data_IF_361135370540
#
_entry.id   IF_361135370540
#
_cell.length_a   1.000
_cell.length_b   1.000
_cell.length_c   1.000
_cell.angle_alpha   90.00
_cell.angle_beta   90.00
_cell.angle_gamma   90.00
#
_symmetry.space_group_name_H-M   'P 1'
#
loop_
_entity.id
_entity.type
_entity.pdbx_description
1 polymer ?
#
# COMPACT_ATOMS: atom_id res chain seq x y z
N UNK A 1 -6.94 -21.77 -1.44
CA UNK A 1 -6.00 -22.16 -3.01
C UNK A 1 -4.77 -21.39 -2.53
N UNK A 2 -4.49 -20.03 -2.80
CA UNK A 2 -3.28 -19.25 -2.92
C UNK A 2 -2.68 -18.82 -1.87
N UNK A 3 -3.81 -18.76 -0.29
CA UNK A 3 -2.59 -18.20 0.83
C UNK A 3 -1.39 -19.69 1.33
N UNK A 4 -1.47 -21.11 0.82
CA UNK A 4 -0.75 -21.49 1.22
C UNK A 4 0.51 -21.82 0.68
N UNK A 5 0.14 -21.15 -0.86
CA UNK A 5 1.22 -20.98 -1.74
C UNK A 5 2.10 -19.69 -1.28
N UNK A 6 1.88 -18.99 -1.14
CA UNK A 6 2.14 -17.97 -0.32
C UNK A 6 3.25 -18.37 1.13
N UNK A 7 2.72 -19.04 1.73
CA UNK A 7 3.24 -19.34 3.30
C UNK A 7 4.38 -20.52 3.21
N UNK A 8 4.45 -21.19 2.02
CA UNK A 8 5.45 -22.04 1.05
C UNK A 8 6.36 -21.56 1.01
N UNK A 9 6.11 -19.77 0.14
CA UNK A 9 7.25 -19.18 -0.14
C UNK A 9 8.23 -18.32 0.88
N UNK A 10 7.64 -18.19 1.59
CA UNK A 10 7.55 -17.30 2.94
C UNK A 10 8.51 -18.18 3.83
N UNK A 11 8.00 -19.51 4.01
CA UNK A 11 9.13 -20.60 4.17
C UNK A 11 10.19 -20.80 3.58
N UNK A 12 10.53 -21.05 2.32
CA UNK A 12 11.71 -21.09 1.43
C UNK A 12 12.25 -19.97 1.61
N UNK A 13 11.81 -18.56 1.92
CA UNK A 13 13.02 -17.74 1.91
C UNK A 13 13.58 -17.51 3.38
N UNK A 14 12.69 -17.77 4.36
CA UNK A 14 13.01 -18.16 5.71
C UNK A 14 14.47 -19.17 6.10
N UNK A 15 14.22 -19.88 5.35
CA UNK A 15 15.30 -20.89 5.05
C UNK A 15 16.74 -20.59 4.54
N UNK A 16 16.16 -20.14 3.03
CA UNK A 16 17.20 -19.20 2.41
C UNK A 16 18.18 -18.09 3.39
N UNK A 17 17.35 -17.49 3.80
CA UNK A 17 17.74 -15.92 4.61
C UNK A 17 17.84 -16.31 6.16
N UNK A 18 18.62 -17.12 6.68
CA UNK A 18 18.01 -16.51 8.42
C UNK A 18 18.53 -15.72 8.70
N UNK A 19 19.17 -14.67 8.36
CA UNK A 19 19.53 -13.22 9.19
C UNK A 19 18.31 -12.27 9.04
N UNK A 20 17.22 -12.98 7.94
CA UNK A 20 16.56 -11.64 7.99
C UNK A 20 14.89 -11.60 8.55
N UNK A 21 14.70 -10.44 8.76
CA UNK A 21 13.32 -10.67 9.75
C UNK A 21 12.09 -10.98 8.92
N UNK A 22 11.07 -11.26 9.84
CA UNK A 22 10.16 -11.34 9.11
C UNK A 22 9.27 -10.38 7.95
N UNK A 23 9.47 -8.92 8.42
CA UNK A 23 9.12 -7.79 7.58
C UNK A 23 10.43 -7.44 6.79
N UNK A 24 11.72 -8.39 6.82
CA UNK A 24 12.50 -7.73 5.47
C UNK A 24 11.90 -9.25 4.53
N UNK A 25 11.53 -10.75 5.03
CA UNK A 25 11.17 -11.52 4.09
C UNK A 25 9.91 -11.45 3.37
N UNK A 26 8.64 -10.48 4.31
CA UNK A 26 7.69 -9.66 3.53
C UNK A 26 8.29 -9.04 2.41
N UNK A 27 8.95 -7.95 2.93
CA UNK A 27 9.44 -7.23 1.75
C UNK A 27 10.28 -7.58 0.67
N UNK A 28 11.36 -8.37 0.50
CA UNK A 28 11.87 -9.30 0.07
C UNK A 28 10.35 -10.26 -1.21
N UNK A 29 9.98 -11.05 -0.69
CA UNK A 29 8.88 -11.99 -1.06
C UNK A 29 7.94 -10.74 -1.85
N UNK A 30 7.28 -10.02 -1.68
CA UNK A 30 6.55 -8.58 -1.92
C UNK A 30 6.86 -8.20 -3.51
N UNK A 31 8.41 -7.73 -2.82
CA UNK A 31 8.96 -6.26 -3.97
C UNK A 31 9.62 -7.60 -4.93
N UNK A 32 9.91 -8.59 -5.14
CA UNK A 32 10.62 -9.47 -6.17
C UNK A 32 9.39 -10.40 -7.19
N UNK A 33 8.10 -10.12 -6.70
CA UNK A 33 6.77 -10.48 -7.80
C UNK A 33 7.00 -10.34 -8.78
N UNK A 34 6.27 -11.36 -9.58
CA UNK A 34 5.78 -10.90 -11.29
C UNK A 34 5.23 -9.69 -11.30
N UNK A 35 5.65 -8.49 -12.27
CA UNK A 35 4.95 -7.37 -12.24
C UNK A 35 4.14 -8.18 -13.33
N UNK A 36 2.45 -7.71 -12.86
CA UNK A 36 1.38 -8.00 -14.26
C UNK A 36 0.79 -7.16 -14.94
N UNK A 37 1.00 -6.83 -16.21
CA UNK A 37 0.20 -5.75 -16.93
C UNK A 37 -1.36 -5.63 -16.57
N UNK A 38 -2.29 -4.74 -17.02
CA UNK A 38 -3.12 -4.27 -16.87
C UNK A 38 -4.00 -4.80 -15.71
N UNK A 39 -3.37 -4.65 -14.59
CA UNK A 39 -3.90 -4.66 -13.29
C UNK A 39 -3.52 -4.02 -12.46
N UNK A 40 -4.80 -3.71 -11.42
CA UNK A 40 -4.95 -2.64 -10.47
C UNK A 40 -3.49 -3.38 -9.29
N UNK A 41 -3.13 -2.83 -8.67
CA UNK A 41 -2.71 -2.98 -6.98
C UNK A 41 -3.54 -3.09 -6.28
N UNK A 42 -4.84 -2.84 -6.27
CA UNK A 42 -6.11 -3.64 -5.45
C UNK A 42 -6.21 -4.57 -5.64
N UNK A 43 -6.45 -5.41 -6.57
CA UNK A 43 -6.78 -6.35 -7.64
C UNK A 43 -5.62 -7.81 -7.11
N UNK A 44 -4.22 -7.64 -7.26
CA UNK A 44 -3.30 -8.60 -7.34
C UNK A 44 -2.37 -8.00 -6.13
N UNK A 45 -2.42 -6.88 -5.35
CA UNK A 45 -1.39 -6.40 -4.54
C UNK A 45 0.19 -6.09 -5.49
N UNK A 46 1.11 -6.31 -5.05
CA UNK A 46 2.57 -6.45 -6.13
C UNK A 46 2.70 -7.10 -7.24
N UNK A 47 1.84 -7.82 -7.50
CA UNK A 47 1.94 -8.85 -8.77
C UNK A 47 1.70 -10.55 -8.02
N UNK A 48 2.45 -11.34 -8.91
CA UNK A 48 2.54 -13.06 -8.65
C UNK A 48 3.83 -13.47 -8.21
N UNK A 49 3.15 -14.16 -7.01
CA UNK A 49 4.76 -14.81 -6.15
C UNK A 49 5.43 -15.21 -7.21
N UNK A 50 7.09 -14.70 -7.25
CA UNK A 50 7.71 -15.73 -7.84
C UNK A 50 9.24 -16.18 -6.88
N UNK A 51 9.16 -17.25 -6.72
CA UNK A 51 10.18 -17.47 -5.61
C UNK A 51 11.88 -17.75 -6.08
N UNK A 52 11.69 -18.50 -7.56
CA UNK A 52 13.04 -18.19 -8.48
C UNK A 52 13.61 -16.77 -7.90
N UNK A 53 12.81 -15.73 -8.19
CA UNK A 53 13.27 -14.30 -8.59
C UNK A 53 13.66 -13.65 -7.06
N UNK A 54 12.79 -14.20 -6.14
CA UNK A 54 12.78 -13.99 -4.79
C UNK A 54 14.48 -14.45 -3.56
N UNK A 55 14.57 -15.58 -4.46
CA UNK A 55 15.88 -16.62 -3.92
C UNK A 55 17.34 -16.04 -4.32
N UNK A 56 16.81 -15.17 -5.77
CA UNK A 56 17.91 -14.72 -6.47
C UNK A 56 18.64 -13.64 -6.56
N UNK A 57 17.30 -12.80 -5.52
CA UNK A 57 17.28 -11.51 -5.37
C UNK A 57 18.78 -11.19 -4.00
N UNK A 58 19.42 -10.11 -4.70
CA UNK A 58 20.57 -9.79 -3.40
C UNK A 58 19.71 -8.08 -2.73
N UNK A 59 19.34 -7.18 -3.96
CA UNK A 59 17.91 -6.46 -3.62
C UNK A 59 17.34 -6.60 -3.31
N UNK A 60 16.41 -5.75 -2.89
CA UNK A 60 14.62 -6.00 -2.05
C UNK A 60 14.29 -4.14 -1.88
N UNK A 61 12.94 -4.14 -1.79
CA UNK A 61 12.78 -2.89 -1.56
C UNK A 61 11.37 -3.01 -0.46
N UNK A 62 11.15 -2.14 0.32
CA UNK A 62 9.79 -1.72 0.81
C UNK A 62 8.37 -2.23 -0.06
N UNK A 63 8.14 -3.45 0.64
CA UNK A 63 6.72 -3.97 0.19
C UNK A 63 5.96 -2.81 -0.93
N UNK A 64 5.41 -2.07 0.03
CA UNK A 64 4.34 -0.89 0.19
C UNK A 64 4.77 0.23 0.44
N UNK A 65 4.54 1.35 -0.06
CA UNK A 65 4.08 2.87 0.16
C UNK A 65 2.60 3.37 0.01
N UNK A 66 1.83 3.94 1.06
CA UNK A 66 0.46 3.90 1.06
C UNK A 66 0.42 5.46 1.59
N UNK A 67 -0.75 6.17 1.23
CA UNK A 67 -1.28 7.01 1.53
C UNK A 67 -3.55 7.35 1.96
N UNK A 68 -3.63 7.93 2.40
CA UNK A 68 -4.96 8.05 2.92
C UNK A 68 -5.17 7.10 4.09
N UNK A 69 -6.44 7.10 4.30
CA UNK A 69 -7.26 7.38 5.98
C UNK A 69 -7.38 8.06 6.77
N UNK A 70 -7.91 8.42 7.93
CA UNK A 70 -8.40 9.81 8.45
C UNK A 70 -7.93 10.22 8.39
N UNK A 71 -8.49 11.71 7.56
CA UNK A 71 -8.08 13.04 7.32
C UNK A 71 -8.69 14.28 8.56
N UNK A 72 -7.88 15.10 8.13
CA UNK A 72 -8.49 16.36 8.63
C UNK A 72 -8.89 17.46 7.91
N UNK A 73 -8.69 16.37 6.73
CA UNK A 73 -9.39 17.10 5.61
C UNK A 73 -8.43 18.69 5.10
N UNK A 74 -6.87 18.66 5.68
CA UNK A 74 -5.97 19.68 5.06
C UNK A 74 -4.97 19.68 3.70
N UNK A 75 -5.94 18.16 2.88
CA UNK A 75 -5.03 17.93 1.92
C UNK A 75 -3.56 17.63 1.29
N UNK A 76 -3.54 16.86 2.41
CA UNK A 76 -1.41 17.18 2.49
C UNK A 76 -1.06 16.48 1.19
N UNK A 77 0.54 16.40 0.70
CA UNK A 77 1.21 15.09 0.17
C UNK A 77 1.72 14.41 1.50
N UNK A 78 1.62 13.34 1.62
CA UNK A 78 2.27 12.41 2.62
C UNK A 78 3.62 11.85 1.82
N UNK A 79 4.40 12.06 2.94
CA UNK A 79 6.27 11.16 2.89
C UNK A 79 6.31 9.79 2.72
N UNK A 80 6.80 9.46 1.62
CA UNK A 80 6.85 7.27 2.66
C UNK A 80 8.25 7.02 2.40
N UNK A 81 9.32 6.56 3.12
CA UNK A 81 10.66 6.10 2.75
C UNK A 81 10.64 4.55 1.55
N UNK A 82 11.02 4.57 0.38
CA UNK A 82 11.41 3.31 0.08
C UNK A 82 12.75 3.09 -0.12
N UNK A 83 13.13 1.77 0.51
CA UNK A 83 14.44 1.54 1.39
C UNK A 83 14.51 0.59 0.64
N UNK A 84 15.49 0.50 0.55
CA UNK A 84 16.42 -0.91 -0.70
C UNK A 84 17.37 -1.39 0.25
N UNK A 85 17.57 -2.58 0.73
CA UNK A 85 18.73 -3.26 1.48
C UNK A 85 19.24 -4.20 0.49
N UNK A 86 20.72 -4.15 0.73
CA UNK A 86 21.15 -5.52 -0.34
C UNK A 86 22.25 -6.43 0.86
N UNK A 87 21.37 -7.75 0.55
CA UNK A 87 22.53 -8.59 1.61
C UNK A 87 23.37 -9.47 0.71
N UNK A 88 24.05 -8.37 -0.46
CA UNK A 88 25.01 -9.15 -1.33
C UNK A 88 26.26 -8.30 -0.96
N UNK A 89 27.31 -8.79 -1.40
CA UNK A 89 28.89 -7.68 -0.73
C UNK A 89 28.92 -6.72 -2.09
N UNK A 90 28.36 -6.78 -3.13
CA UNK A 90 28.79 -5.83 -4.10
C UNK A 90 27.63 -4.58 -4.28
N UNK A 91 28.20 -3.13 -4.04
CA UNK A 91 26.79 -1.92 -4.66
C UNK A 91 26.18 -2.41 -5.80
N UNK A 92 25.29 -1.92 -5.59
CA UNK A 92 23.82 -2.14 -6.86
C UNK A 92 23.69 -0.56 -7.35
N UNK A 93 23.62 0.03 -8.50
CA UNK A 93 22.97 0.64 -8.70
C UNK A 93 21.50 0.74 -9.59
N UNK A 94 20.60 1.53 -9.17
CA UNK A 94 19.40 0.74 -9.50
C UNK A 94 18.64 2.46 -9.86
N UNK A 95 17.87 2.72 -10.79
CA UNK A 95 17.45 3.62 -11.95
C UNK A 95 16.05 3.28 -11.04
N UNK A 96 15.30 4.37 -10.59
CA UNK A 96 13.95 4.65 -10.50
C UNK A 96 12.67 5.08 -10.90
N UNK A 97 11.70 4.54 -11.14
CA UNK A 97 10.86 4.83 -12.15
C UNK A 97 9.30 4.75 -11.16
N UNK A 98 8.46 5.75 -11.61
CA UNK A 98 7.44 5.70 -10.95
C UNK A 98 6.24 5.43 -11.84
N UNK A 99 5.76 4.49 -12.51
CA UNK A 99 4.45 3.68 -12.69
C UNK A 99 3.62 3.87 -12.51
N UNK A 100 2.14 4.33 -12.72
CA UNK A 100 0.74 4.77 -12.24
C UNK A 100 0.12 5.38 -13.25
N UNK A 101 -1.24 4.74 -12.82
CA UNK A 101 -2.42 5.02 -13.63
C UNK A 101 -3.09 5.90 -12.32
N UNK A 102 -2.38 7.55 -12.50
CA UNK A 102 -2.69 8.21 -12.26
C UNK A 102 -2.94 9.76 -12.51
N UNK A 103 -3.47 11.20 -11.84
CA UNK A 103 -2.70 12.44 -12.14
C UNK A 103 -1.38 12.46 -12.30
N UNK A 104 -0.65 13.49 -13.24
CA UNK A 104 0.22 14.08 -13.17
C UNK A 104 0.97 14.62 -12.06
N UNK A 105 2.15 14.05 -11.28
CA UNK A 105 2.77 14.54 -10.29
C UNK A 105 1.87 13.89 -8.66
N UNK A 106 1.11 12.92 -9.36
CA UNK A 106 0.42 12.49 -7.77
C UNK A 106 1.40 11.85 -6.61
N UNK A 107 2.04 10.91 -7.97
CA UNK A 107 3.30 10.33 -6.82
C UNK A 107 4.47 10.68 -7.69
N UNK A 108 5.51 11.01 -7.41
CA UNK A 108 6.80 11.35 -7.16
C UNK A 108 7.71 10.79 -6.17
N UNK A 109 9.01 10.46 -7.05
CA UNK A 109 10.31 9.66 -6.27
C UNK A 109 11.27 11.02 -6.10
N UNK A 110 11.92 11.28 -5.30
CA UNK A 110 12.98 12.43 -4.62
C UNK A 110 14.41 12.36 -5.47
N UNK A 111 14.60 11.13 -6.08
CA UNK A 111 15.69 10.97 -6.23
C UNK A 111 15.41 9.92 -7.58
N UNK A 112 15.39 9.80 -8.57
CA UNK A 112 15.59 8.75 -9.91
C UNK A 112 16.35 8.04 -10.11
N UNK A 113 17.69 7.90 -9.31
CA UNK A 113 18.53 6.93 -8.77
C UNK A 113 19.01 6.64 -7.55
N UNK A 114 19.52 5.49 -6.85
CA UNK A 114 19.89 5.45 -5.66
C UNK A 114 21.14 4.51 -5.93
N UNK A 115 22.14 4.87 -4.86
CA UNK A 115 23.11 2.85 -5.08
C UNK A 115 23.16 2.69 -3.44
N UNK A 116 23.30 1.42 -3.64
CA UNK A 116 22.93 0.92 -2.68
C UNK A 116 24.44 -0.25 -2.09
N UNK A 117 24.71 0.20 -0.90
CA UNK A 117 26.06 -0.11 -0.66
C UNK A 117 25.99 -2.10 -0.86
N UNK A 118 27.03 -2.76 -0.61
CA UNK A 118 26.82 -3.99 -0.24
C UNK A 118 26.77 -4.35 0.85
N UNK A 119 26.13 -4.89 1.22
CA UNK A 119 25.20 -5.24 3.15
C UNK A 119 24.95 -3.85 3.53
N UNK A 120 24.73 -3.42 2.58
CA UNK A 120 23.95 -1.76 2.82
C UNK A 120 22.54 -1.57 2.61
N UNK A 121 22.25 -0.66 2.76
CA UNK A 121 20.50 0.20 2.64
C UNK A 121 20.85 1.86 2.13
N UNK A 122 19.78 2.06 0.96
CA UNK A 122 19.64 3.09 0.12
C UNK A 122 18.09 3.08 0.70
N UNK A 123 18.07 4.34 0.67
CA UNK A 123 16.51 4.92 0.14
C UNK A 123 16.29 6.52 -0.57
N UNK A 124 15.18 6.38 -1.28
CA UNK A 124 14.19 7.38 -1.86
C UNK A 124 13.30 7.95 -1.71
N UNK A 125 12.55 8.84 -1.36
CA UNK A 125 11.43 9.37 -0.90
C UNK A 125 10.09 9.51 -2.04
N UNK A 126 9.32 8.45 -1.75
CA UNK A 126 8.04 8.72 -1.93
C UNK A 126 7.02 9.60 -1.71
N UNK A 127 6.60 10.68 -2.83
CA UNK A 127 5.33 11.97 -2.02
C UNK A 127 4.28 11.36 -2.90
N UNK A 128 3.30 11.21 -2.35
CA UNK A 128 2.20 10.90 -2.62
C UNK A 128 0.96 12.15 -2.88
N UNK A 129 0.81 13.00 -3.58
CA UNK A 129 -0.08 14.37 -3.02
C UNK A 129 -1.56 13.86 -3.24
N UNK A 130 -2.24 14.35 -2.27
CA UNK A 130 -3.63 13.76 -2.06
C UNK A 130 -4.48 14.80 -2.49
N UNK A 131 -3.84 16.06 -2.77
CA UNK A 131 -4.74 17.17 -3.40
C UNK A 131 -5.17 16.66 -4.85
N UNK A 132 -4.25 16.07 -5.64
CA UNK A 132 -4.62 15.71 -6.76
C UNK A 132 -5.36 14.59 -7.09
N UNK A 133 -6.35 14.08 -5.85
CA UNK A 133 -7.07 13.05 -6.00
C UNK A 133 -8.66 13.33 -6.22
N UNK A 134 -8.81 14.47 -6.40
CA UNK A 134 -9.98 15.39 -6.85
C UNK A 134 -10.12 14.43 -8.33
N UNK A 135 -11.79 14.95 -8.41
CA UNK A 135 -12.63 14.35 -9.27
C UNK A 135 -12.45 12.90 -9.60
N UNK A 136 -12.00 11.90 -9.13
CA UNK A 136 -12.18 10.22 -9.02
C UNK A 136 -13.78 9.89 -9.40
N UNK A 137 -14.76 9.45 -10.13
CA UNK A 137 -15.93 9.31 -10.06
C UNK A 137 -16.28 8.07 -8.90
N UNK A 138 -17.59 7.69 -8.27
CA UNK A 138 -17.61 7.36 -7.10
C UNK A 138 -17.60 5.88 -8.10
N UNK A 139 -16.94 5.10 -7.44
CA UNK A 139 -17.11 3.43 -7.73
C UNK A 139 -15.43 3.40 -8.43
N UNK A 140 -15.08 4.04 -9.23
CA UNK A 140 -13.69 4.15 -9.61
C UNK A 140 -12.94 3.33 -8.75
N UNK A 141 -11.60 2.45 -9.07
CA UNK A 141 -10.50 1.97 -8.84
C UNK A 141 -9.75 2.88 -7.98
N UNK A 142 -9.23 2.57 -7.04
CA UNK A 142 -8.39 3.93 -6.41
C UNK A 142 -6.68 3.92 -7.06
N UNK A 143 -6.65 5.47 -6.80
CA UNK A 143 -5.16 5.78 -7.38
C UNK A 143 -4.02 4.30 -6.91
N UNK A 144 -3.38 4.12 -8.00
CA UNK A 144 -2.11 3.25 -7.82
C UNK A 144 -1.25 3.26 -8.87
N UNK A 145 0.56 2.21 -8.41
CA UNK A 145 1.12 2.21 -9.12
C UNK A 145 2.07 1.16 -8.61
N UNK A 146 3.24 1.62 -9.36
CA UNK A 146 4.65 0.93 -8.52
C UNK A 146 5.66 1.75 -9.06
N UNK A 147 6.34 1.94 -7.96
CA UNK A 147 8.23 2.27 -7.67
C UNK A 147 8.90 1.09 -8.22
N UNK A 148 9.46 1.21 -9.83
CA UNK A 148 10.22 -0.22 -10.33
C UNK A 148 11.76 0.23 -10.38
N UNK A 149 12.31 -0.26 -9.44
CA UNK A 149 14.04 -0.14 -9.68
C UNK A 149 14.36 -1.40 -10.46
N UNK A 150 15.16 -0.59 -11.47
CA UNK A 150 16.47 -1.37 -12.35
C UNK A 150 17.69 -1.50 -12.46
N UNK A 151 18.49 -2.47 -12.95
CA UNK A 151 19.51 -2.88 -12.74
C UNK A 151 20.40 -1.71 -13.82
N UNK A 152 21.49 -1.62 -14.39
CA UNK A 152 22.30 -1.02 -15.27
C UNK A 152 22.33 -1.78 -16.55
N UNK A 153 21.36 -2.97 -16.56
CA UNK A 153 21.21 -3.23 -17.93
C UNK A 153 19.33 -3.28 -17.98
N UNK A 154 18.91 -2.44 -17.17
CA UNK A 154 17.51 -2.02 -17.68
C UNK A 154 16.37 -3.37 -17.29
N UNK A 155 16.89 -4.03 -16.56
CA UNK A 155 16.06 -5.32 -15.91
C UNK A 155 15.04 -4.88 -14.71
N UNK A 156 14.18 -5.12 -14.37
CA UNK A 156 13.04 -4.50 -13.57
C UNK A 156 14.03 -5.90 -12.06
N UNK A 157 14.51 -5.06 -11.19
CA UNK A 157 14.85 -5.97 -10.48
C UNK A 157 14.25 -6.29 -9.00
N UNK A 158 13.28 -5.17 -8.30
CA UNK A 158 12.32 -5.02 -7.15
C UNK A 158 11.53 -3.85 -7.12
N UNK A 159 10.45 -4.20 -6.88
CA UNK A 159 9.42 -3.29 -6.60
C UNK A 159 9.15 -2.60 -5.47
N UNK A 160 8.02 -1.59 -5.37
CA UNK A 160 7.43 -1.49 -4.41
C UNK A 160 5.90 -0.68 -5.05
N UNK A 161 4.56 -1.42 -4.27
CA UNK A 161 3.35 -1.25 -4.53
C UNK A 161 3.22 0.49 -3.75
N UNK A 162 2.87 1.09 -4.54
CA UNK A 162 1.92 2.58 -4.62
C UNK A 162 0.23 2.63 -4.72
N UNK A 163 -0.12 3.41 -3.59
CA UNK A 163 -1.12 3.41 -3.46
C UNK A 163 -2.07 4.66 -2.64
N UNK A 164 -3.04 5.16 -3.24
CA UNK A 164 -3.53 5.93 -2.32
C UNK A 164 -4.81 5.98 -2.21
N UNK A 165 -5.96 5.46 -1.54
CA UNK A 165 -6.64 5.31 -0.33
C UNK A 165 -7.86 6.44 -0.07
N UNK A 166 -9.00 6.15 -0.29
CA UNK A 166 -9.91 7.35 -0.40
C UNK A 166 -9.30 8.15 1.15
N UNK A 167 -10.16 9.35 1.55
CA UNK A 167 -9.54 9.84 2.72
C UNK A 167 -11.13 9.35 3.75
N UNK A 168 -11.28 9.08 4.74
CA UNK A 168 -11.82 8.47 5.68
C UNK A 168 -12.22 9.94 6.37
N UNK A 169 -13.43 10.02 6.53
CA UNK A 169 -13.60 11.17 7.81
C UNK A 169 -14.27 10.11 9.06
N UNK A 170 -14.00 10.71 10.38
CA UNK A 170 -14.99 9.87 11.69
C UNK A 170 -16.26 10.38 11.67
N UNK A 171 -16.92 9.18 11.41
CA UNK A 171 -18.53 9.57 11.57
C UNK A 171 -18.24 8.87 13.21
N UNK A 172 -19.10 9.78 14.47
CA UNK A 172 -19.97 9.14 15.48
C UNK A 172 -20.80 9.08 15.53
N UNK A 173 -21.45 7.57 15.64
CA UNK A 173 -23.15 6.81 15.73
C UNK A 173 -23.17 7.31 17.42
N UNK A 174 -24.20 7.75 17.91
CA UNK A 174 -24.98 8.06 18.97
C UNK A 174 -26.27 7.28 19.10
N UNK A 175 -26.56 6.15 19.73
CA UNK A 175 -28.06 5.98 19.88
C UNK A 175 -28.61 5.95 21.42
N UNK A 176 -29.63 6.32 21.45
CA UNK A 176 -30.22 6.62 22.76
C UNK A 176 -31.89 5.46 22.37
N UNK A 177 -32.13 5.54 23.86
CA UNK A 177 -33.47 5.16 23.83
C UNK A 177 -34.58 6.43 24.25
N UNK A 178 -35.41 5.67 24.66
CA UNK A 178 -37.05 6.55 24.31
C UNK A 178 -36.77 7.74 25.64
N UNK A 179 -35.88 7.51 26.30
CA UNK A 179 -35.59 8.23 27.70
C UNK A 179 -34.34 9.38 27.75
N UNK A 180 -33.65 9.05 26.43
CA UNK A 180 -32.58 9.54 26.30
C UNK A 180 -31.20 9.01 26.75
N UNK A 181 -31.29 7.61 27.41
CA UNK A 181 -29.79 7.21 27.67
C UNK A 181 -29.42 6.55 26.78
N UNK A 182 -28.35 6.06 27.02
CA UNK A 182 -27.27 5.53 25.59
C UNK A 182 -27.89 3.73 25.56
N UNK A 183 -28.23 3.23 24.34
CA UNK A 183 -27.92 1.84 24.24
C UNK A 183 -27.86 1.29 23.14
N UNK A 184 -27.92 -0.17 23.33
CA UNK A 184 -27.34 -0.83 21.97
C UNK A 184 -28.19 -0.65 20.72
N UNK A 185 -27.73 -1.13 19.55
CA UNK A 185 -28.03 -0.87 18.57
C UNK A 185 -27.51 -0.90 17.32
N UNK A 186 -28.52 -1.13 15.87
CA UNK A 186 -27.44 -1.35 14.87
C UNK A 186 -28.35 -0.36 13.92
N UNK A 187 -26.72 0.41 13.18
CA UNK A 187 -27.22 1.80 12.36
C UNK A 187 -26.53 1.15 11.27
N UNK A 188 -27.62 1.62 9.89
CA UNK A 188 -27.14 1.11 8.54
C UNK A 188 -26.64 2.59 7.70
N UNK A 189 -25.62 2.79 7.26
CA UNK A 189 -25.46 3.81 6.61
C UNK A 189 -24.84 3.42 5.07
N UNK A 190 -25.70 4.40 4.30
CA UNK A 190 -26.35 4.17 2.70
C UNK A 190 -25.45 5.52 2.44
N UNK A 191 -24.33 4.87 1.37
CA UNK A 191 -23.35 6.13 0.57
C UNK A 191 -24.78 6.42 -1.04
N UNK A 192 -24.77 7.44 -1.17
CA UNK A 192 -25.70 8.00 -2.05
C UNK A 192 -24.92 7.42 -3.60
N UNK A 193 -25.64 6.45 -4.53
CA UNK A 193 -25.53 5.84 -5.40
C UNK A 193 -25.14 4.34 -5.03
N UNK A 194 -25.01 3.87 -3.61
CA UNK A 194 -24.91 2.22 -3.05
C UNK A 194 -25.79 1.55 -2.96
N UNK A 195 -26.20 0.93 -3.52
CA UNK A 195 -27.21 -0.14 -2.64
C UNK A 195 -27.04 -1.08 -1.51
N UNK A 196 -25.47 -1.12 -1.14
CA UNK A 196 -25.22 -1.50 -0.02
C UNK A 196 -24.72 -0.86 1.34
N UNK A 197 -25.19 -1.37 2.39
CA UNK A 197 -25.26 -0.54 3.18
C UNK A 197 -23.80 -0.74 4.49
N UNK A 198 -23.01 0.26 4.96
CA UNK A 198 -22.72 -0.22 5.72
C UNK A 198 -23.14 -0.40 7.04
N UNK A 199 -22.80 -1.82 7.49
CA UNK A 199 -23.62 -1.90 9.19
C UNK A 199 -22.46 -1.23 10.52
N UNK A 200 -23.18 -0.90 11.32
CA UNK A 200 -22.16 -0.05 12.79
C UNK A 200 -23.05 -0.71 13.74
N UNK A 201 -22.76 -1.82 14.48
CA UNK A 201 -23.05 -2.02 16.00
C UNK A 201 -22.57 -1.02 16.73
N UNK A 202 -23.13 -1.33 17.55
CA UNK A 202 -23.42 0.07 18.75
C UNK A 202 -23.46 -0.62 20.07
N UNK A 203 -22.78 -0.49 21.09
CA UNK A 203 -22.84 -1.66 22.45
C UNK A 203 -23.86 -1.05 23.08
N UNK A 204 -23.54 -0.98 24.33
CA UNK A 204 -24.49 -0.91 25.53
C UNK A 204 -23.51 0.61 25.95
N UNK A 205 -22.60 1.41 25.49
CA UNK A 205 -22.24 2.46 25.41
C UNK A 205 -22.83 4.02 25.27
N UNK A 206 -23.79 3.22 24.13
CA UNK A 206 -24.77 3.97 22.73
C UNK A 206 -23.89 4.78 21.71
N UNK A 207 -22.44 4.34 21.92
CA UNK A 207 -21.75 5.28 21.38
C UNK A 207 -20.92 4.04 20.04
N UNK A 208 -20.89 4.56 18.67
CA UNK A 208 -19.70 3.80 17.38
C UNK A 208 -19.04 4.87 16.90
N UNK A 209 -17.60 4.49 16.58
CA UNK A 209 -16.79 5.38 16.01
C UNK A 209 -16.78 4.46 14.69
N UNK A 210 -16.79 5.15 13.48
CA UNK A 210 -16.82 4.08 12.56
C UNK A 210 -16.47 5.29 11.48
N UNK A 211 -14.94 4.96 10.47
CA UNK A 211 -14.62 5.75 9.32
C UNK A 211 -15.42 5.56 8.04
N UNK A 212 -16.03 6.59 7.27
CA UNK A 212 -16.42 7.06 6.18
C UNK A 212 -15.90 7.16 5.29
N UNK A 213 -15.80 6.80 4.15
CA UNK A 213 -15.35 7.79 2.76
C UNK A 213 -15.36 8.99 2.31
N UNK A 214 -14.82 9.68 2.57
CA UNK A 214 -15.28 10.81 2.00
C UNK A 214 -16.36 11.09 0.50
N UNK A 215 -17.11 11.77 0.70
CA UNK A 215 -17.89 12.06 -0.67
C UNK A 215 -17.03 12.96 -1.22
N UNK A 216 -16.42 12.56 -2.86
CA UNK A 216 -15.99 13.21 -3.71
C UNK A 216 -17.24 14.54 -4.29
N UNK A 217 -16.35 15.73 -4.03
CA UNK A 217 -17.09 16.92 -3.96
C UNK A 217 -18.31 16.54 -5.80
#
# INVERSE_FOLDING_TARGET
MAAPHTVGAAALLAAAHPGLIAAQLKDLLVSSTQLLGNTNVFQVGSGRVDVPAALSATVFATATAFAGGPTDGSGSAVQRPVTYPNTGDIPVALALTVEASAPAGMFRISDPQVVVPGHGTASATLTIDESKAAGRPAGEAPWSGQVVATDAAGNAVTHTAVLLADPTHKLTVRIKDAQGNPTRGIAYLFKSGMDAAMTVYVDDTGVAEVWVPGTAP
#
